data_IF_534394854024
#
_entry.id   IF_534394854024
#
_cell.length_a   1.000
_cell.length_b   1.000
_cell.length_c   1.000
_cell.angle_alpha   90.00
_cell.angle_beta   90.00
_cell.angle_gamma   90.00
#
_symmetry.space_group_name_H-M   'P 1'
#
loop_
_entity.id
_entity.type
_entity.pdbx_description
1 polymer ?
#
# COMPACT_ATOMS: atom_id res chain seq x y z
N UNK A 1 -15.58 -59.47 26.26
CA UNK A 1 -15.78 -58.63 26.86
C UNK A 1 -13.70 -58.00 27.21
N UNK A 2 -12.99 -59.46 27.00
CA UNK A 2 -11.70 -58.86 27.58
C UNK A 2 -10.68 -58.29 26.70
N UNK A 3 -10.79 -58.12 25.69
CA UNK A 3 -10.27 -57.58 23.97
C UNK A 3 -10.05 -56.29 24.42
N UNK A 4 -11.06 -55.50 24.43
CA UNK A 4 -11.89 -53.76 24.28
C UNK A 4 -10.78 -52.85 25.87
N UNK A 5 -10.84 -53.80 26.68
CA UNK A 5 -10.29 -53.23 28.23
C UNK A 5 -8.46 -52.96 28.07
N UNK A 6 -8.52 -54.08 27.24
CA UNK A 6 -6.82 -54.12 26.51
C UNK A 6 -6.24 -52.61 26.10
N UNK A 7 -6.96 -52.59 24.86
CA UNK A 7 -7.14 -51.03 24.29
C UNK A 7 -7.24 -50.12 24.50
N UNK A 8 -7.85 -49.94 25.52
CA UNK A 8 -8.36 -48.89 26.02
C UNK A 8 -7.69 -48.26 27.39
N UNK A 9 -7.21 -49.04 28.13
CA UNK A 9 -5.70 -48.69 28.87
C UNK A 9 -4.78 -48.76 28.09
N UNK A 10 -4.05 -49.43 26.67
CA UNK A 10 -2.98 -48.66 26.31
C UNK A 10 -3.39 -47.23 25.71
N UNK A 11 -4.77 -47.12 25.33
CA UNK A 11 -4.85 -45.79 24.76
C UNK A 11 -4.38 -45.03 25.61
N UNK A 12 -5.10 -44.84 26.84
CA UNK A 12 -4.97 -43.89 28.15
C UNK A 12 -3.61 -43.88 28.62
N UNK A 13 -2.91 -44.76 28.30
CA UNK A 13 -1.45 -44.64 28.78
C UNK A 13 -0.35 -44.12 27.69
N UNK A 14 -0.76 -44.05 26.17
CA UNK A 14 -0.42 -42.90 25.34
C UNK A 14 -0.46 -41.75 25.99
N UNK A 15 -1.87 -41.71 25.86
CA UNK A 15 -2.39 -40.04 26.15
C UNK A 15 -1.79 -39.57 27.54
N UNK A 16 -1.47 -40.29 28.38
CA UNK A 16 -1.01 -39.91 29.43
C UNK A 16 1.04 -39.43 29.54
N UNK A 17 1.71 -40.36 28.62
CA UNK A 17 3.16 -40.01 27.85
C UNK A 17 3.01 -38.55 27.24
N UNK A 18 2.12 -38.38 26.31
CA UNK A 18 2.18 -37.58 25.41
C UNK A 18 1.95 -36.02 26.23
N UNK A 19 1.09 -36.29 27.32
CA UNK A 19 0.88 -34.79 28.27
C UNK A 19 2.36 -34.91 29.09
N UNK A 20 2.64 -35.76 29.62
CA UNK A 20 3.93 -35.17 30.14
C UNK A 20 4.98 -34.85 29.47
N UNK A 21 5.27 -35.22 28.25
CA UNK A 21 6.10 -35.00 27.52
C UNK A 21 5.65 -33.77 27.36
N UNK A 22 4.46 -33.04 26.67
CA UNK A 22 4.31 -31.88 26.33
C UNK A 22 4.66 -31.12 27.56
N UNK A 23 4.30 -31.42 29.16
CA UNK A 23 4.31 -30.80 30.36
C UNK A 23 5.75 -30.69 30.62
N UNK A 24 6.86 -31.52 30.20
CA UNK A 24 8.48 -31.76 29.80
C UNK A 24 8.92 -30.97 29.32
N UNK A 25 8.40 -30.37 28.13
CA UNK A 25 9.19 -29.77 27.32
C UNK A 25 8.76 -28.80 27.13
N UNK A 26 7.09 -28.25 27.95
CA UNK A 26 7.10 -27.07 27.93
C UNK A 26 7.11 -26.31 29.04
N UNK A 27 8.51 -26.28 29.93
CA UNK A 27 9.03 -25.77 31.18
C UNK A 27 9.89 -24.43 30.35
N UNK A 28 8.91 -23.45 30.68
CA UNK A 28 9.53 -22.20 29.89
C UNK A 28 10.48 -21.89 31.34
N UNK A 29 11.32 -21.94 31.51
CA UNK A 29 12.60 -21.27 32.49
C UNK A 29 12.39 -20.28 32.59
N UNK A 30 12.35 -19.64 33.82
CA UNK A 30 12.28 -17.87 34.02
C UNK A 30 13.84 -17.71 34.00
N UNK A 31 14.52 -17.08 33.49
CA UNK A 31 16.16 -16.83 33.63
C UNK A 31 16.04 -15.60 33.43
N UNK A 32 16.55 -15.04 34.55
CA UNK A 32 17.28 -13.63 34.68
C UNK A 32 18.67 -13.74 34.11
N UNK A 33 18.36 -13.33 33.04
CA UNK A 33 20.03 -12.99 31.96
C UNK A 33 20.20 -11.83 31.44
N UNK A 34 21.19 -10.92 32.39
CA UNK A 34 21.90 -9.57 32.23
C UNK A 34 23.48 -9.50 31.16
N UNK A 35 23.55 -8.38 30.28
CA UNK A 35 24.50 -8.66 29.41
C UNK A 35 24.35 -9.04 28.19
N UNK A 36 23.79 -7.89 27.02
CA UNK A 36 24.68 -6.05 26.91
C UNK A 36 24.25 -5.78 25.92
N UNK A 37 23.95 -4.27 25.71
CA UNK A 37 23.86 -3.27 25.02
C UNK A 37 24.39 -3.71 24.02
N UNK A 38 23.19 -3.55 23.00
CA UNK A 38 24.15 -2.85 21.74
C UNK A 38 23.04 -2.24 21.33
N UNK A 39 22.94 -1.05 21.91
CA UNK A 39 22.34 0.19 21.62
C UNK A 39 22.97 0.92 20.36
N UNK A 40 22.40 0.10 18.80
CA UNK A 40 22.74 1.04 17.95
C UNK A 40 21.98 2.35 18.10
N UNK A 41 21.99 3.37 18.21
CA UNK A 41 21.28 4.19 18.42
C UNK A 41 21.05 5.24 16.71
N UNK A 42 19.46 4.67 16.75
CA UNK A 42 18.49 5.30 16.08
C UNK A 42 18.04 6.74 16.25
N UNK A 43 18.41 7.33 17.05
CA UNK A 43 18.63 8.54 16.93
C UNK A 43 18.40 9.85 16.11
N UNK A 44 17.67 9.40 15.06
CA UNK A 44 17.56 10.20 13.94
C UNK A 44 16.30 10.94 14.20
N UNK A 45 16.34 11.70 14.75
CA UNK A 45 15.04 12.81 15.53
C UNK A 45 14.72 13.64 14.39
N UNK A 46 13.59 12.78 13.25
CA UNK A 46 12.50 12.88 12.19
C UNK A 46 11.81 13.83 13.05
N UNK A 47 11.99 15.38 12.08
CA UNK A 47 11.02 16.36 12.84
C UNK A 47 9.54 15.40 12.64
N UNK A 48 8.61 15.88 14.01
CA UNK A 48 7.55 15.02 13.53
C UNK A 48 6.75 15.94 12.18
N UNK A 49 6.11 15.27 11.63
CA UNK A 49 5.59 15.28 10.24
C UNK A 49 4.62 16.10 10.49
N UNK A 50 4.01 17.17 10.01
CA UNK A 50 2.85 17.66 9.87
C UNK A 50 1.77 17.14 9.41
N UNK A 51 0.66 16.75 10.14
CA UNK A 51 -0.94 16.69 9.85
C UNK A 51 -1.28 16.76 8.67
N UNK A 52 -1.68 16.11 7.64
CA UNK A 52 -2.57 16.53 6.28
C UNK A 52 -3.59 15.61 6.16
N UNK A 53 -4.87 16.34 6.02
CA UNK A 53 -5.99 15.88 5.25
C UNK A 53 -5.74 15.05 4.32
N UNK A 54 -5.45 15.18 3.33
CA UNK A 54 -5.39 14.44 1.99
C UNK A 54 -3.98 15.14 1.47
N UNK A 55 -2.97 13.54 0.96
CA UNK A 55 -1.85 13.69 0.47
C UNK A 55 -2.00 13.09 -1.01
N UNK A 56 -1.76 13.87 -2.07
CA UNK A 56 -1.94 13.52 -3.66
C UNK A 56 -0.65 13.00 -3.92
N UNK A 57 -0.56 11.56 -4.29
CA UNK A 57 0.65 10.86 -5.07
C UNK A 57 -0.01 11.23 -6.99
N UNK A 58 0.89 11.84 -7.46
CA UNK A 58 0.61 11.99 -9.04
C UNK A 58 1.77 11.11 -9.49
N UNK A 59 1.42 10.19 -10.17
CA UNK A 59 2.22 8.88 -11.10
C UNK A 59 2.88 9.69 -11.87
N UNK A 60 3.69 9.73 -11.74
CA UNK A 60 4.86 10.59 -12.66
C UNK A 60 6.38 9.59 -13.12
N UNK A 61 6.88 9.83 -14.06
CA UNK A 61 8.04 9.60 -14.64
C UNK A 61 9.06 10.27 -14.47
N UNK A 62 10.89 9.56 -14.58
CA UNK A 62 11.94 10.80 -15.06
C UNK A 62 11.60 11.78 -15.79
N UNK A 63 11.69 11.48 -17.29
CA UNK A 63 11.68 12.39 -18.15
C UNK A 63 10.30 13.26 -18.31
N UNK A 64 9.56 13.27 -17.32
CA UNK A 64 8.00 13.80 -16.97
C UNK A 64 8.35 15.36 -16.44
N UNK A 65 9.62 15.94 -16.31
CA UNK A 65 9.44 17.27 -15.31
C UNK A 65 8.50 18.46 -15.58
N UNK A 66 8.44 18.67 -17.34
CA UNK A 66 7.31 19.52 -17.72
C UNK A 66 5.93 18.96 -17.12
N UNK A 67 5.61 18.04 -17.15
CA UNK A 67 3.93 17.71 -16.91
C UNK A 67 3.73 17.82 -15.25
N UNK A 68 4.65 17.27 -14.54
CA UNK A 68 5.28 17.93 -13.03
C UNK A 68 5.07 19.02 -12.58
N UNK A 69 5.81 20.37 -13.77
CA UNK A 69 5.56 21.56 -13.87
C UNK A 69 4.52 22.07 -13.68
N UNK A 70 3.53 21.51 -15.16
CA UNK A 70 2.29 21.81 -15.31
C UNK A 70 1.10 21.66 -14.07
N UNK A 71 1.20 20.19 -13.53
CA UNK A 71 0.50 19.72 -12.40
C UNK A 71 0.85 20.85 -11.07
N UNK A 72 1.72 21.50 -11.18
CA UNK A 72 1.82 22.32 -9.91
C UNK A 72 1.63 23.70 -10.34
N UNK A 73 1.66 24.32 -11.17
CA UNK A 73 1.09 25.55 -11.92
C UNK A 73 -0.41 24.98 -12.26
N UNK A 74 -1.47 24.21 -12.16
CA UNK A 74 -2.63 23.98 -12.70
C UNK A 74 -3.71 24.05 -11.57
N UNK A 75 -4.12 22.97 -10.94
CA UNK A 75 -5.04 22.15 -10.17
C UNK A 75 -4.51 22.12 -9.01
N UNK A 76 -2.95 22.10 -8.43
CA UNK A 76 -2.39 22.52 -7.41
C UNK A 76 -2.19 23.16 -6.86
N UNK A 77 -2.11 24.34 -7.83
CA UNK A 77 -1.96 26.28 -6.95
C UNK A 77 -3.17 26.27 -6.26
N UNK A 78 -4.54 25.78 -6.55
CA UNK A 78 -5.45 26.39 -6.45
C UNK A 78 -6.05 25.11 -4.68
N UNK A 79 -5.18 24.68 -4.19
CA UNK A 79 -5.08 24.13 -3.12
C UNK A 79 -4.58 25.07 -2.03
N UNK A 80 -3.86 26.21 -2.49
CA UNK A 80 -2.88 26.79 -1.30
C UNK A 80 -4.04 27.81 -0.50
N UNK A 81 -4.98 28.08 -1.15
CA UNK A 81 -6.09 28.49 -0.80
C UNK A 81 -7.07 28.16 -0.15
N UNK A 82 -6.78 27.55 1.56
CA UNK A 82 -7.60 27.28 2.22
C UNK A 82 -7.42 26.71 3.98
N UNK A 83 -8.37 25.99 4.65
CA UNK A 83 -7.97 25.45 6.02
C UNK A 83 -7.37 24.17 5.73
N UNK A 84 -7.62 23.40 5.11
CA UNK A 84 -7.12 21.94 5.06
C UNK A 84 -5.82 21.79 4.38
N UNK A 85 -5.13 21.29 5.36
CA UNK A 85 -3.86 20.65 4.83
C UNK A 85 -3.85 19.89 3.91
N UNK A 86 -3.19 20.29 2.58
CA UNK A 86 -3.24 19.00 1.85
C UNK A 86 -1.77 19.23 1.37
N UNK A 87 -0.96 18.02 1.34
CA UNK A 87 0.10 17.56 0.13
C UNK A 87 -0.11 17.03 -0.76
N UNK A 88 1.35 17.12 -1.92
CA UNK A 88 1.13 16.31 -2.84
C UNK A 88 2.66 16.20 -2.81
N UNK A 89 2.86 14.73 -3.62
CA UNK A 89 4.00 14.16 -4.47
C UNK A 89 4.26 13.56 -5.32
N UNK A 90 5.46 13.53 -6.00
CA UNK A 90 5.48 12.86 -7.28
C UNK A 90 6.36 11.15 -6.97
N UNK A 91 6.15 10.53 -6.81
CA UNK A 91 6.78 8.94 -6.52
C UNK A 91 7.30 8.65 -7.66
N UNK A 92 8.76 8.30 -7.94
CA UNK A 92 9.77 8.25 -8.93
C UNK A 92 10.32 7.25 -8.76
N UNK A 93 10.44 6.04 -9.78
CA UNK A 93 11.73 5.08 -9.01
C UNK A 93 12.89 5.42 -10.06
N UNK A 94 13.81 5.33 -8.88
CA UNK A 94 15.38 5.68 -9.30
C UNK A 94 16.01 4.13 -9.71
N UNK A 95 15.94 3.26 -9.37
CA UNK A 95 16.63 2.06 -9.88
C UNK A 95 17.15 1.99 -11.37
N UNK A 96 18.54 1.98 -11.88
CA UNK A 96 18.56 2.00 -13.07
C UNK A 96 18.53 3.34 -14.04
N UNK A 97 18.28 4.28 -13.11
CA UNK A 97 18.00 5.70 -13.69
C UNK A 97 19.64 6.11 -14.22
N UNK A 98 20.21 6.55 -15.31
CA UNK A 98 21.38 7.27 -15.28
C UNK A 98 22.14 8.62 -14.06
N UNK A 99 23.26 8.01 -13.93
CA UNK A 99 23.78 9.44 -13.11
C UNK A 99 23.02 10.66 -13.42
N UNK A 100 23.29 11.17 -15.03
CA UNK A 100 22.67 12.50 -15.65
C UNK A 100 20.86 12.40 -14.58
N UNK A 101 20.43 11.74 -15.14
CA UNK A 101 18.93 11.50 -14.81
C UNK A 101 18.52 12.06 -13.45
N UNK A 102 19.22 11.23 -12.33
CA UNK A 102 19.30 11.11 -10.87
C UNK A 102 19.24 12.00 -10.56
N UNK A 103 20.64 13.36 -10.74
CA UNK A 103 21.12 14.69 -10.48
C UNK A 103 19.94 15.37 -10.91
N UNK A 104 19.19 15.29 -12.56
CA UNK A 104 18.21 16.13 -12.44
C UNK A 104 17.12 16.46 -11.45
N UNK A 105 16.47 14.76 -10.87
CA UNK A 105 15.84 14.56 -10.21
C UNK A 105 15.77 14.94 -8.80
N UNK A 106 17.05 15.45 -8.46
CA UNK A 106 17.74 16.19 -7.33
C UNK A 106 17.80 16.81 -7.17
N UNK A 107 18.27 17.90 -8.26
CA UNK A 107 18.06 19.40 -8.71
C UNK A 107 16.74 20.15 -8.42
N UNK A 108 15.85 19.02 -9.02
CA UNK A 108 14.05 19.58 -8.96
C UNK A 108 13.79 19.36 -8.12
N UNK A 109 13.97 18.18 -6.77
CA UNK A 109 13.64 18.43 -5.97
C UNK A 109 14.15 19.03 -4.69
N UNK A 110 15.26 19.50 -5.03
CA UNK A 110 15.84 20.84 -4.19
C UNK A 110 15.23 21.83 -4.41
N UNK A 111 14.24 22.27 -5.81
CA UNK A 111 13.42 23.13 -5.70
C UNK A 111 12.22 23.24 -5.42
N UNK A 112 11.53 22.10 -5.23
CA UNK A 112 10.37 21.78 -4.78
C UNK A 112 9.62 20.61 -3.66
N UNK A 113 10.85 20.14 -3.10
CA UNK A 113 11.02 19.12 -1.96
C UNK A 113 9.57 18.61 -2.00
N UNK A 114 8.59 18.38 -3.30
CA UNK A 114 7.50 17.47 -3.59
C UNK A 114 8.18 16.12 -4.54
N UNK A 115 9.07 15.62 -4.82
CA UNK A 115 9.54 14.25 -5.31
C UNK A 115 10.06 13.19 -4.15
N UNK A 116 9.43 12.03 -4.00
CA UNK A 116 9.37 10.67 -3.57
C UNK A 116 10.31 10.13 -3.95
N UNK A 117 11.66 9.76 -4.44
CA UNK A 117 12.82 9.29 -4.70
C UNK A 117 12.51 7.41 -4.34
N UNK A 118 12.32 6.86 -4.97
CA UNK A 118 12.60 5.24 -4.50
C UNK A 118 12.97 4.59 -5.17
N UNK A 119 14.64 4.20 -4.58
CA UNK A 119 15.94 3.75 -4.83
C UNK A 119 15.65 2.30 -5.48
N UNK A 120 14.10 1.45 -4.56
CA UNK A 120 14.46 -0.44 -4.87
C UNK A 120 13.37 -0.53 -6.37
N UNK A 121 12.91 0.72 -7.30
CA UNK A 121 11.86 0.60 -7.84
C UNK A 121 12.42 1.47 -9.30
N UNK A 122 12.42 0.38 -10.60
CA UNK A 122 12.86 0.67 -11.67
C UNK A 122 11.38 0.99 -12.62
N UNK A 123 11.82 2.46 -13.12
CA UNK A 123 10.57 2.33 -13.93
C UNK A 123 10.10 1.81 -15.09
N UNK A 124 9.27 1.40 -15.09
CA UNK A 124 8.48 0.63 -16.26
C UNK A 124 6.78 0.71 -16.46
N UNK A 125 6.73 0.77 -17.68
CA UNK A 125 5.26 0.78 -17.35
C UNK A 125 4.70 -0.95 -16.90
N UNK A 126 5.58 -1.95 -17.13
CA UNK A 126 5.29 -3.32 -16.83
C UNK A 126 4.97 -3.44 -15.22
N UNK A 127 5.56 -2.33 -14.48
CA UNK A 127 6.36 -2.38 -12.82
C UNK A 127 5.34 -1.11 -12.39
N UNK A 128 4.33 -1.11 -12.97
CA UNK A 128 2.89 0.56 -12.39
C UNK A 128 2.46 -0.39 -11.00
N UNK A 129 2.19 -1.72 -11.00
CA UNK A 129 1.93 -2.35 -9.50
C UNK A 129 2.81 -2.33 -8.43
N UNK A 130 3.72 -2.55 -8.40
CA UNK A 130 4.65 -2.24 -7.67
C UNK A 130 4.99 -0.90 -6.94
N UNK A 131 5.35 -0.04 -8.35
CA UNK A 131 5.63 1.44 -8.35
C UNK A 131 3.82 1.75 -7.30
N UNK A 132 2.85 1.80 -7.42
CA UNK A 132 1.82 1.85 -6.51
C UNK A 132 1.93 1.31 -5.27
N UNK A 133 2.27 -0.15 -5.20
CA UNK A 133 3.00 -0.56 -3.87
C UNK A 133 3.76 0.39 -2.83
N UNK A 134 5.19 0.45 -3.84
CA UNK A 134 6.19 1.22 -3.11
C UNK A 134 5.71 2.74 -3.00
N UNK A 135 4.63 3.38 -3.69
CA UNK A 135 4.15 4.26 -3.24
C UNK A 135 3.67 4.84 -1.95
N UNK A 136 3.02 3.80 -1.52
CA UNK A 136 2.05 3.51 -0.46
C UNK A 136 3.11 3.16 1.17
N UNK A 137 3.69 2.29 0.85
CA UNK A 137 5.15 1.86 1.55
C UNK A 137 5.65 3.66 1.92
N UNK A 138 6.32 4.54 0.75
CA UNK A 138 6.72 5.81 0.85
C UNK A 138 5.91 6.58 1.46
N UNK A 139 4.59 6.80 1.33
CA UNK A 139 3.73 7.61 2.04
C UNK A 139 3.63 7.00 3.67
N UNK A 140 3.66 5.67 3.77
CA UNK A 140 3.09 5.22 4.75
C UNK A 140 4.70 5.74 5.95
N UNK A 141 5.46 5.91 5.37
CA UNK A 141 6.70 6.04 6.42
C UNK A 141 7.36 7.66 6.50
N UNK A 142 6.78 8.64 5.48
CA UNK A 142 6.96 9.60 5.27
C UNK A 142 6.28 11.04 5.47
N UNK A 143 5.26 10.85 5.26
CA UNK A 143 3.98 11.62 5.71
C UNK A 143 2.54 10.95 6.51
N UNK A 144 2.37 12.28 7.49
CA UNK A 144 0.46 11.88 8.46
C UNK A 144 0.28 12.32 7.62
N UNK A 145 -0.84 11.56 7.02
CA UNK A 145 -2.21 12.18 6.73
C UNK A 145 -2.86 11.21 6.94
N UNK A 146 -4.43 11.78 6.89
CA UNK A 146 -5.83 10.64 6.63
C UNK A 146 -6.12 10.04 5.60
N UNK A 147 -6.10 10.68 4.14
CA UNK A 147 -6.20 10.41 3.27
C UNK A 147 -5.32 10.73 1.96
N UNK A 148 -5.11 9.19 1.21
CA UNK A 148 -4.11 9.36 -0.12
C UNK A 148 -5.00 9.44 -1.28
N UNK A 149 -4.87 10.62 -2.08
CA UNK A 149 -5.52 10.14 -3.66
C UNK A 149 -4.14 9.73 -4.71
N UNK A 150 -4.43 9.06 -5.56
CA UNK A 150 -3.32 8.44 -6.44
C UNK A 150 -4.36 8.63 -7.49
N UNK A 151 -3.19 9.31 -8.42
CA UNK A 151 -3.91 9.93 -9.64
C UNK A 151 -2.59 9.99 -10.87
N UNK A 152 -3.03 9.92 -11.82
CA UNK A 152 -1.79 9.72 -12.96
C UNK A 152 -1.92 11.12 -13.26
N UNK A 153 -0.05 10.97 -14.07
CA UNK A 153 0.52 12.22 -14.24
C UNK A 153 -0.89 13.30 -15.65
N UNK A 154 -1.80 12.57 -15.95
CA UNK A 154 -2.09 13.14 -17.54
C UNK A 154 -3.58 12.91 -17.11
N UNK A 155 -4.10 13.07 -15.52
CA UNK A 155 -5.32 13.43 -15.07
C UNK A 155 -5.65 14.54 -14.27
N UNK A 156 -6.61 14.89 -14.27
CA UNK A 156 -7.06 16.51 -13.69
C UNK A 156 -8.48 16.38 -12.60
N UNK A 157 -7.88 16.72 -11.00
CA UNK A 157 -8.70 16.87 -10.31
C UNK A 157 -9.79 17.97 -9.87
N UNK A 158 -10.63 18.19 -9.62
CA UNK A 158 -11.37 19.20 -9.18
C UNK A 158 -11.45 19.33 -8.05
N UNK A 159 -10.26 19.60 -7.41
CA UNK A 159 -10.04 19.44 -5.91
C UNK A 159 -10.80 20.31 -4.65
N UNK A 160 -11.57 21.17 -4.87
CA UNK A 160 -12.41 21.85 -3.98
C UNK A 160 -13.78 21.08 -3.89
N UNK A 161 -14.47 20.47 -4.91
CA UNK A 161 -15.66 19.52 -4.83
C UNK A 161 -15.56 18.05 -4.61
N UNK A 162 -14.30 17.17 -4.44
CA UNK A 162 -13.36 16.23 -4.14
C UNK A 162 -13.60 16.09 -2.63
N UNK A 163 -12.49 17.35 -1.83
CA UNK A 163 -12.65 17.97 -1.20
C UNK A 163 -14.13 17.87 -0.20
N UNK A 164 -15.21 18.64 -0.66
CA UNK A 164 -16.06 19.14 -0.21
C UNK A 164 -16.80 17.18 0.17
N UNK A 165 -16.58 16.48 -0.85
CA UNK A 165 -17.22 14.98 -0.84
C UNK A 165 -16.98 14.02 -0.35
N UNK A 166 -15.38 14.19 -0.05
CA UNK A 166 -14.79 13.59 1.30
C UNK A 166 -14.84 13.36 2.28
N UNK A 167 -15.48 14.70 2.87
CA UNK A 167 -15.64 15.55 3.96
C UNK A 167 -16.74 14.98 4.33
N UNK A 168 -17.78 14.45 3.48
CA UNK A 168 -19.68 14.20 3.65
C UNK A 168 -19.07 12.62 4.02
N UNK A 169 -18.42 11.68 3.70
CA UNK A 169 -17.79 10.33 3.44
C UNK A 169 -16.86 10.01 5.20
N UNK A 170 -15.85 10.78 5.10
CA UNK A 170 -15.11 10.30 5.85
C UNK A 170 -15.55 9.15 6.48
N UNK A 171 -14.93 8.15 5.79
CA UNK A 171 -14.50 6.58 6.87
C UNK A 171 -13.28 5.81 6.92
N UNK A 172 -12.84 5.80 8.11
CA UNK A 172 -11.49 5.07 8.63
C UNK A 172 -10.81 4.53 7.66
N UNK A 173 -11.44 3.21 6.74
CA UNK A 173 -11.20 2.35 5.88
C UNK A 173 -11.91 2.88 4.81
N UNK A 174 -11.41 3.78 3.95
CA UNK A 174 -12.24 4.19 2.38
C UNK A 174 -11.69 3.75 1.64
N UNK A 175 -11.98 3.08 0.40
CA UNK A 175 -11.54 2.64 -0.74
C UNK A 175 -12.48 3.82 -1.86
N UNK A 176 -11.89 4.18 -2.19
CA UNK A 176 -12.94 5.63 -3.13
C UNK A 176 -12.49 5.80 -4.65
N UNK A 177 -13.41 5.58 -5.17
CA UNK A 177 -12.90 5.33 -6.84
C UNK A 177 -14.21 5.16 -7.90
N UNK A 178 -13.80 5.19 -9.00
CA UNK A 178 -15.05 4.80 -10.47
C UNK A 178 -14.70 2.78 -10.15
N UNK A 179 -15.82 2.29 -9.31
CA UNK A 179 -15.46 0.75 -8.86
C UNK A 179 -15.86 0.16 -10.64
N UNK A 180 -14.86 -0.71 -11.03
CA UNK A 180 -15.20 -2.21 -12.02
C UNK A 180 -15.44 -3.26 -11.03
N UNK A 181 -16.29 -4.25 -10.71
CA UNK A 181 -16.36 -5.45 -10.33
C UNK A 181 -16.79 -6.47 -11.38
N UNK A 182 -17.15 -6.27 -12.26
CA UNK A 182 -17.49 -6.89 -13.69
C UNK A 182 -16.71 -7.39 -14.80
N UNK A 183 -15.36 -6.82 -14.47
CA UNK A 183 -14.71 -7.20 -15.25
C UNK A 183 -13.64 -8.40 -15.55
N UNK A 184 -13.66 -9.48 -16.30
CA UNK A 184 -13.05 -10.37 -16.94
C UNK A 184 -11.80 -10.53 -17.34
N UNK A 185 -10.75 -11.38 -16.73
CA UNK A 185 -9.18 -11.35 -16.53
C UNK A 185 -8.79 -11.45 -18.09
N UNK A 186 -8.07 -9.89 -18.47
CA UNK A 186 -7.65 -10.06 -19.78
C UNK A 186 -6.49 -11.40 -20.22
N UNK A 187 -7.39 -11.83 -20.94
CA UNK A 187 -6.24 -13.25 -22.04
C UNK A 187 -5.46 -12.79 -22.44
N UNK A 188 -5.40 -12.04 -23.29
CA UNK A 188 -4.65 -11.33 -24.99
C UNK A 188 -4.32 -10.35 -24.90
N UNK A 189 -2.96 -9.72 -25.24
CA UNK A 189 -2.64 -8.25 -25.46
C UNK A 189 -1.61 -7.97 -24.45
N UNK A 190 -1.45 -6.86 -24.61
CA UNK A 190 0.08 -5.89 -24.07
C UNK A 190 -0.79 -5.96 -22.34
N UNK A 191 -2.03 -6.25 -22.06
CA UNK A 191 -3.06 -6.13 -20.68
C UNK A 191 -2.90 -7.35 -19.98
N UNK A 192 -2.31 -8.33 -20.99
CA UNK A 192 -3.10 -9.85 -20.81
C UNK A 192 -2.51 -10.78 -19.18
N UNK A 193 -3.29 -10.46 -18.11
CA UNK A 193 -3.42 -11.22 -17.21
C UNK A 193 -3.17 -12.60 -17.25
N UNK A 194 -2.43 -13.40 -17.77
CA UNK A 194 -1.87 -15.10 -17.81
C UNK A 194 -2.13 -15.54 -16.15
N UNK A 195 -1.81 -15.50 -15.22
CA UNK A 195 -1.52 -15.61 -13.88
C UNK A 195 -2.40 -15.04 -12.70
N UNK A 196 -3.50 -14.43 -13.70
CA UNK A 196 -4.88 -14.31 -12.80
C UNK A 196 -5.44 -16.00 -11.94
N UNK A 197 -5.63 -16.10 -10.85
CA UNK A 197 -6.12 -17.67 -10.34
C UNK A 197 -7.07 -17.54 -8.98
N UNK A 198 -7.61 -16.22 -8.79
CA UNK A 198 -8.38 -16.02 -7.48
C UNK A 198 -10.06 -16.04 -8.19
N UNK A 199 -9.82 -15.81 -9.16
CA UNK A 199 -11.82 -16.01 -9.73
C UNK A 199 -12.14 -16.27 -11.15
N UNK A 200 -12.84 -16.36 -11.58
CA UNK A 200 -13.63 -16.09 -12.67
C UNK A 200 -13.56 -14.61 -13.52
N UNK A 201 -13.69 -14.03 -12.59
CA UNK A 201 -13.71 -12.30 -12.36
C UNK A 201 -12.64 -11.71 -11.77
N UNK A 202 -12.41 -10.26 -12.27
CA UNK A 202 -11.56 -9.39 -11.71
C UNK A 202 -12.10 -9.33 -10.05
N UNK A 203 -11.63 -9.06 -9.46
CA UNK A 203 -12.12 -8.45 -7.59
C UNK A 203 -12.33 -7.36 -7.87
N UNK A 204 -13.35 -6.87 -7.15
CA UNK A 204 -13.82 -5.41 -7.35
C UNK A 204 -12.82 -4.53 -6.59
N UNK A 205 -12.34 -3.88 -7.77
CA UNK A 205 -11.62 -2.82 -8.38
C UNK A 205 -11.59 -1.31 -8.50
N UNK A 206 -10.91 -0.14 -8.12
CA UNK A 206 -11.23 1.08 -8.71
C UNK A 206 -10.34 1.41 -9.84
N UNK A 207 -10.82 1.74 -10.98
CA UNK A 207 -9.80 2.20 -12.49
C UNK A 207 -8.92 3.40 -11.91
N UNK A 208 -8.07 3.08 -12.71
CA UNK A 208 -6.36 3.42 -12.76
C UNK A 208 -5.97 4.80 -12.56
N UNK A 209 -7.21 5.67 -13.42
CA UNK A 209 -7.12 7.01 -13.45
C UNK A 209 -7.58 8.33 -12.05
N UNK A 210 -7.70 7.31 -11.29
CA UNK A 210 -7.52 7.80 -9.69
C UNK A 210 -8.40 7.12 -8.97
N UNK A 211 -7.87 7.20 -7.82
CA UNK A 211 -8.89 6.67 -6.31
C UNK A 211 -8.14 7.13 -5.32
N UNK A 212 -8.96 7.27 -4.47
CA UNK A 212 -8.25 7.42 -3.11
C UNK A 212 -8.59 5.87 -1.76
N UNK A 213 -7.21 5.95 -0.90
CA UNK A 213 -7.40 5.16 -0.22
C UNK A 213 -7.05 5.83 1.35
N UNK A 214 -7.83 5.51 2.69
CA UNK A 214 -7.71 6.11 3.71
C UNK A 214 -6.69 5.79 4.50
N UNK A 215 -6.17 6.07 5.36
CA UNK A 215 -5.11 5.77 5.87
C UNK A 215 -4.49 4.32 6.67
N UNK A 216 -5.55 3.75 6.89
CA UNK A 216 -5.96 2.49 7.91
C UNK A 216 -5.29 1.33 6.15
N UNK A 217 -5.71 1.84 5.23
CA UNK A 217 -5.92 1.01 3.80
C UNK A 217 -4.11 1.08 3.42
N UNK A 218 -3.42 2.34 3.31
CA UNK A 218 -2.42 2.43 3.09
C UNK A 218 -1.42 1.69 3.78
N UNK A 219 -1.57 1.95 5.29
CA UNK A 219 -1.16 0.82 6.29
C UNK A 219 -0.93 -0.60 6.28
N UNK A 220 -2.61 -0.78 6.45
CA UNK A 220 -2.30 -2.17 5.54
C UNK A 220 -1.31 -2.51 4.40
N UNK A 221 -1.35 -1.90 3.20
CA UNK A 221 -1.21 -2.38 2.46
C UNK A 221 1.02 -2.04 2.62
N UNK A 222 1.09 -1.42 3.42
CA UNK A 222 2.26 -0.78 3.63
C UNK A 222 3.31 -2.11 4.37
N UNK A 223 2.70 -2.59 5.14
CA UNK A 223 2.98 -3.59 5.95
C UNK A 223 3.27 -5.08 5.56
N UNK A 224 2.20 -4.82 4.85
CA UNK A 224 1.53 -6.27 3.65
C UNK A 224 2.27 -6.80 2.81
N UNK A 225 2.96 -5.01 2.37
CA UNK A 225 3.40 -5.31 0.83
C UNK A 225 4.31 -6.35 0.13
N UNK A 226 5.40 -7.14 1.38
CA UNK A 226 5.94 -8.64 0.65
C UNK A 226 4.84 -10.17 0.20
N UNK A 227 3.94 -9.66 1.22
CA UNK A 227 3.21 -10.88 1.18
C UNK A 227 2.13 -11.17 -0.05
N UNK A 228 2.08 -9.85 -1.11
CA UNK A 228 0.69 -9.69 -1.92
C UNK A 228 1.67 -10.18 -2.97
N UNK A 229 0.71 -10.90 -4.16
CA UNK A 229 1.15 -11.37 -5.61
C UNK A 229 0.89 -10.03 -6.23
N UNK A 230 1.84 -9.96 -7.21
CA UNK A 230 1.75 -8.60 -8.43
C UNK A 230 1.15 -9.27 -9.45
N UNK A 231 -0.09 -8.72 -9.79
CA UNK A 231 -0.47 -8.55 -11.37
C UNK A 231 -0.56 -7.24 -12.20
N UNK A 232 -0.37 -7.73 -12.93
CA UNK A 232 0.03 -6.71 -14.33
C UNK A 232 -0.92 -5.81 -14.85
N UNK A 233 -1.78 -5.54 -14.45
CA UNK A 233 -2.56 -4.73 -13.93
C UNK A 233 -2.72 -3.93 -12.40
N UNK A 234 -2.35 -2.44 -12.47
CA UNK A 234 -1.81 -1.93 -10.78
C UNK A 234 -3.29 -1.84 -10.32
N UNK A 235 -3.90 -0.97 -11.21
CA UNK A 235 -6.01 -1.14 -10.52
C UNK A 235 -6.27 -2.14 -10.01
N UNK A 236 -6.71 -3.51 -10.76
CA UNK A 236 -6.52 -4.78 -10.46
C UNK A 236 -5.59 -5.46 -9.18
N UNK A 237 -4.64 -5.29 -9.31
CA UNK A 237 -3.55 -5.21 -8.23
C UNK A 237 -3.85 -5.02 -7.00
N UNK A 238 -4.37 -3.37 -6.36
CA UNK A 238 -4.60 -3.34 -5.44
C UNK A 238 -6.18 -3.26 -5.22
N UNK A 239 -7.19 -3.73 -5.68
CA UNK A 239 -8.41 -4.37 -5.46
C UNK A 239 -8.19 -5.97 -5.50
N UNK A 240 -7.39 -6.65 -5.48
CA UNK A 240 -6.85 -7.73 -4.82
C UNK A 240 -6.08 -7.73 -3.97
N UNK A 241 -5.48 -6.83 -3.39
CA UNK A 241 -4.69 -6.80 -1.87
C UNK A 241 -5.19 -6.48 -1.54
N UNK A 242 -6.60 -5.74 -1.48
CA UNK A 242 -7.27 -4.71 -0.51
C UNK A 242 -8.53 -6.25 -0.08
N UNK A 243 -8.80 -6.94 -1.21
CA UNK A 243 -9.74 -7.84 -0.88
C UNK A 243 -9.72 -8.46 0.06
N UNK A 244 -10.76 -8.78 0.94
CA UNK A 244 -10.78 -9.28 2.64
C UNK A 244 -10.49 -8.66 3.74
N UNK A 245 -10.44 -7.13 3.51
CA UNK A 245 -10.71 -5.92 4.47
C UNK A 245 -12.11 -5.95 4.32
N UNK A 246 -12.74 -5.81 5.17
CA UNK A 246 -14.40 -4.98 5.33
C UNK A 246 -14.16 -2.93 5.11
N UNK A 247 -14.00 -2.95 3.85
CA UNK A 247 -13.86 -1.13 3.55
C UNK A 247 -15.38 -1.18 2.71
N UNK A 248 -16.23 -0.22 3.27
CA UNK A 248 -17.02 0.59 2.11
C UNK A 248 -16.73 0.77 1.15
N UNK A 249 -17.20 -0.33 -0.20
CA UNK A 249 -16.84 -0.10 -1.65
C UNK A 249 -18.20 1.11 -1.74
N UNK A 250 -18.44 2.02 -1.97
CA UNK A 250 -19.57 2.85 -2.62
C UNK A 250 -20.85 2.74 -3.52
N UNK A 251 -20.01 0.88 -4.33
CA UNK A 251 -21.03 0.27 -4.63
C UNK A 251 -20.95 -1.04 -4.15
N UNK A 252 -21.63 -1.64 -3.00
CA UNK A 252 -21.71 -2.95 -2.92
C UNK A 252 -21.38 -3.88 -3.73
N UNK A 253 -20.72 -5.25 -3.78
CA UNK A 253 -21.22 -6.40 -5.07
C UNK A 253 -20.25 -7.30 -4.04
N UNK A 254 -21.55 -8.46 -3.88
CA UNK A 254 -21.29 -9.78 -3.79
C UNK A 254 -20.79 -10.46 -4.96
N UNK A 255 -19.72 -11.26 -4.85
CA UNK A 255 -19.67 -12.38 -5.57
C UNK A 255 -20.70 -13.44 -6.03
#
# INVERSE_FOLDING_TARGET
MSFLRKYLLAAVGVCIVCTLIISYNCSCESGNGLLKDAQVSLSTTKRPLPETFLLVAIMSSPNESAVRAVVRDTWLKLTQKGPSVIQHMFPIGVKGSSETMRSLLEEENKLHGDIALVDDLEEAYSNLALKTLKTMEYAYQNFRFQYILKVDSDSFVRLGAFLKALKDIQHPRLYWGFLDGRAKPIRKGKWREGDWMLCDRYLPYQLGGGYLLSYELVRFLALNARLFKMYKNEDVSVGAWLAGNDYPTVMEFRC
#
